data_IF_127960472479
#
_entry.id   IF_127960472479
#
_cell.length_a   1.000
_cell.length_b   1.000
_cell.length_c   1.000
_cell.angle_alpha   90.00
_cell.angle_beta   90.00
_cell.angle_gamma   90.00
#
_symmetry.space_group_name_H-M   'P 1'
#
loop_
_entity.id
_entity.type
_entity.pdbx_description
1 polymer ?
2 non-polymer ?
3 non-polymer ?
4 non-polymer ?
5 water ?
#
# COMPACT_ATOMS: atom_id res chain seq x y z
N UNK A 8 10.55 5.58 -3.47
CA UNK A 8 11.63 4.83 -2.77
C UNK A 8 12.35 5.55 -1.63
N UNK A 9 11.91 6.73 -1.32
CA UNK A 9 12.48 7.57 -0.29
C UNK A 9 11.43 7.74 0.83
N UNK A 10 11.72 7.12 2.00
CA UNK A 10 10.78 7.02 3.07
C UNK A 10 11.35 7.63 4.35
N UNK A 11 10.58 8.50 4.96
CA UNK A 11 11.00 9.14 6.21
C UNK A 11 10.41 8.39 7.41
N UNK A 12 11.12 8.46 8.53
CA UNK A 12 10.63 7.88 9.76
C UNK A 12 10.98 8.80 10.91
N UNK A 13 10.15 8.78 11.94
CA UNK A 13 10.39 9.54 13.12
C UNK A 13 10.13 8.71 14.33
N UNK A 14 10.97 8.85 15.36
CA UNK A 14 10.71 8.18 16.60
C UNK A 14 9.88 9.14 17.44
N UNK A 15 8.62 8.82 17.64
CA UNK A 15 7.69 9.71 18.37
C UNK A 15 8.11 9.89 19.83
N UNK A 16 8.53 8.83 20.43
CA UNK A 16 8.80 8.77 21.79
C UNK A 16 9.65 7.60 22.12
N UNK A 17 10.27 7.61 23.29
CA UNK A 17 11.33 6.67 23.66
C UNK A 17 10.90 5.88 24.88
N UNK A 18 10.99 4.59 24.79
CA UNK A 18 10.80 3.72 25.88
C UNK A 18 11.80 4.02 26.99
N UNK A 19 11.31 4.20 28.21
CA UNK A 19 12.22 4.34 29.36
C UNK A 19 13.01 3.06 29.67
N UNK A 20 12.71 1.94 29.03
CA UNK A 20 13.45 0.74 29.23
C UNK A 20 14.89 0.84 28.77
N UNK A 21 15.17 1.73 27.80
CA UNK A 21 16.45 1.80 27.14
C UNK A 21 16.92 3.24 27.16
N UNK A 22 18.24 3.45 27.02
CA UNK A 22 18.76 4.77 26.73
C UNK A 22 18.24 5.26 25.38
N UNK A 23 17.98 6.56 25.30
CA UNK A 23 17.48 7.19 24.07
C UNK A 23 18.40 6.87 22.87
N UNK A 24 19.71 6.95 23.07
CA UNK A 24 20.67 6.64 21.98
C UNK A 24 20.55 5.16 21.54
N UNK A 25 20.28 4.25 22.48
CA UNK A 25 20.15 2.84 22.16
C UNK A 25 18.89 2.62 21.35
N UNK A 26 17.81 3.32 21.70
CA UNK A 26 16.56 3.24 20.86
C UNK A 26 16.84 3.76 19.44
N UNK A 27 17.50 4.92 19.33
CA UNK A 27 17.82 5.44 18.02
C UNK A 27 18.62 4.44 17.16
N UNK A 28 19.64 3.81 17.76
CA UNK A 28 20.53 2.91 17.11
C UNK A 28 19.76 1.66 16.67
N UNK A 29 18.98 1.10 17.55
CA UNK A 29 18.21 -0.11 17.23
C UNK A 29 17.28 0.15 16.03
N UNK A 30 16.57 1.27 16.06
CA UNK A 30 15.67 1.61 14.97
C UNK A 30 16.42 1.89 13.66
N UNK A 31 17.53 2.60 13.76
CA UNK A 31 18.31 2.89 12.57
C UNK A 31 18.83 1.59 11.94
N UNK A 32 19.29 0.67 12.78
CA UNK A 32 19.83 -0.59 12.29
C UNK A 32 18.67 -1.40 11.71
N UNK A 33 17.51 -1.37 12.31
CA UNK A 33 16.37 -2.08 11.74
C UNK A 33 15.97 -1.59 10.36
N UNK A 34 15.91 -0.29 10.10
CA UNK A 34 15.68 0.20 8.79
C UNK A 34 16.82 -0.17 7.83
N UNK A 35 18.05 -0.18 8.30
CA UNK A 35 19.18 -0.59 7.48
C UNK A 35 19.08 -2.01 6.97
N UNK A 36 18.48 -2.91 7.76
CA UNK A 36 18.27 -4.27 7.30
C UNK A 36 17.42 -4.29 6.01
N UNK A 37 16.36 -3.48 5.96
CA UNK A 37 15.52 -3.49 4.80
C UNK A 37 16.12 -2.71 3.68
N UNK A 38 16.76 -1.60 4.01
CA UNK A 38 17.48 -0.85 2.96
C UNK A 38 18.60 -1.65 2.28
N UNK A 39 19.24 -2.57 2.99
CA UNK A 39 20.32 -3.37 2.44
C UNK A 39 19.86 -4.37 1.38
N UNK A 40 18.55 -4.59 1.25
CA UNK A 40 18.04 -5.58 0.26
C UNK A 40 17.02 -5.00 -0.69
N UNK A 41 16.91 -3.68 -0.76
CA UNK A 41 15.97 -2.95 -1.58
C UNK A 41 16.59 -1.62 -2.10
N UNK A 42 15.94 -1.00 -3.04
CA UNK A 42 16.28 0.37 -3.41
C UNK A 42 15.81 1.41 -2.45
N UNK A 43 15.21 1.02 -1.31
CA UNK A 43 14.67 1.99 -0.38
C UNK A 43 15.73 2.81 0.29
N UNK A 44 15.46 4.11 0.38
CA UNK A 44 16.32 5.06 1.11
C UNK A 44 15.45 5.57 2.28
N UNK A 45 15.93 5.34 3.50
CA UNK A 45 15.23 5.82 4.70
C UNK A 45 15.97 7.06 5.27
N UNK A 46 15.19 8.03 5.71
CA UNK A 46 15.76 9.23 6.34
C UNK A 46 15.02 9.47 7.64
N UNK A 47 15.78 9.42 8.72
CA UNK A 47 15.30 9.80 10.02
C UNK A 47 15.01 11.28 10.14
N UNK A 48 13.84 11.60 10.69
CA UNK A 48 13.45 12.97 11.02
C UNK A 48 13.24 13.09 12.52
N UNK A 49 13.73 14.17 13.14
CA UNK A 49 13.51 14.39 14.56
C UNK A 49 12.18 15.00 14.86
N UNK A 50 11.64 15.84 13.96
CA UNK A 50 10.41 16.50 14.11
C UNK A 50 9.81 16.62 12.73
N UNK A 51 8.50 16.68 12.71
CA UNK A 51 7.76 16.85 11.44
C UNK A 51 7.02 15.62 10.99
N UNK A 52 6.54 15.67 9.74
CA UNK A 52 5.59 14.69 9.23
C UNK A 52 6.28 13.60 8.52
N UNK A 53 6.38 12.43 9.16
CA UNK A 53 7.12 11.32 8.61
C UNK A 53 6.18 10.30 8.00
N UNK A 54 6.70 9.50 7.11
CA UNK A 54 5.93 8.36 6.59
C UNK A 54 5.65 7.31 7.67
N UNK A 55 6.66 7.00 8.44
CA UNK A 55 6.64 5.89 9.40
C UNK A 55 6.85 6.54 10.75
N UNK A 56 5.85 6.56 11.60
CA UNK A 56 6.07 6.94 13.01
C UNK A 56 6.25 5.70 13.91
N UNK A 57 7.31 5.73 14.73
CA UNK A 57 7.60 4.78 15.70
C UNK A 57 7.08 5.27 17.04
N UNK A 58 6.26 4.45 17.70
CA UNK A 58 5.61 4.85 18.92
C UNK A 58 5.71 3.72 19.93
N UNK A 59 6.00 4.07 21.21
CA UNK A 59 5.83 3.19 22.30
C UNK A 59 4.61 3.58 23.10
N UNK A 60 3.71 2.63 23.34
CA UNK A 60 2.46 2.94 24.06
C UNK A 60 1.93 1.69 24.62
N UNK A 61 1.00 1.84 25.55
CA UNK A 61 0.46 0.69 26.19
C UNK A 61 -1.05 0.67 26.06
N UNK A 62 -1.61 -0.49 26.29
CA UNK A 62 -3.07 -0.64 26.23
C UNK A 62 -3.68 0.00 25.03
N UNK A 63 -4.79 0.71 25.22
CA UNK A 63 -5.46 1.44 24.14
C UNK A 63 -4.73 2.73 23.91
N UNK A 64 -4.34 2.94 22.66
CA UNK A 64 -3.41 3.99 22.31
C UNK A 64 -3.80 4.63 21.00
N UNK A 65 -5.11 4.72 20.78
CA UNK A 65 -5.61 5.57 19.73
C UNK A 65 -5.83 5.02 18.36
N UNK A 66 -5.72 3.71 18.18
CA UNK A 66 -5.88 3.11 16.86
C UNK A 66 -6.80 1.99 16.72
N UNK A 67 -7.58 1.66 17.73
CA UNK A 67 -8.54 0.52 17.56
C UNK A 67 -7.90 -0.88 17.63
N UNK A 68 -6.60 -0.95 17.90
CA UNK A 68 -5.90 -2.14 18.18
C UNK A 68 -5.13 -2.01 19.52
N UNK A 69 -5.88 -2.12 20.59
CA UNK A 69 -5.26 -1.94 21.91
C UNK A 69 -4.30 -3.04 22.19
N UNK A 70 -3.23 -2.72 22.90
CA UNK A 70 -2.32 -3.71 23.45
C UNK A 70 -2.85 -4.39 24.68
N UNK A 71 -2.16 -5.40 25.12
CA UNK A 71 -2.75 -6.39 26.05
C UNK A 71 -1.93 -6.56 27.30
N UNK A 72 -1.11 -5.60 27.66
CA UNK A 72 -0.24 -5.78 28.83
C UNK A 72 1.00 -6.59 28.60
N UNK A 73 1.70 -6.95 29.66
CA UNK A 73 2.94 -7.63 29.54
C UNK A 73 2.74 -9.00 28.92
N UNK A 74 3.58 -9.32 27.94
CA UNK A 74 3.42 -10.55 27.22
C UNK A 74 2.44 -10.44 26.09
N UNK A 75 1.98 -11.59 25.59
CA UNK A 75 1.08 -11.54 24.48
C UNK A 75 1.66 -10.74 23.28
N UNK A 76 0.82 -9.88 22.72
CA UNK A 76 1.21 -9.05 21.61
C UNK A 76 2.34 -8.13 22.03
N UNK A 77 3.42 -8.08 21.22
CA UNK A 77 4.62 -7.28 21.51
C UNK A 77 4.53 -5.95 20.84
N UNK A 78 3.97 -5.91 19.61
CA UNK A 78 4.02 -4.76 18.74
C UNK A 78 3.10 -4.98 17.59
N UNK A 79 2.74 -3.95 16.85
CA UNK A 79 2.09 -4.12 15.53
C UNK A 79 2.39 -2.98 14.62
N UNK A 80 2.04 -3.05 13.35
CA UNK A 80 2.44 -1.96 12.51
C UNK A 80 1.47 -1.96 11.34
N UNK A 81 1.27 -0.82 10.82
CA UNK A 81 0.29 -0.65 9.71
C UNK A 81 1.06 -0.58 8.38
N UNK A 82 0.45 -1.15 7.33
CA UNK A 82 1.06 -1.04 6.05
C UNK A 82 1.07 0.37 5.50
N UNK A 83 1.76 0.57 4.37
CA UNK A 83 2.00 1.90 3.87
C UNK A 83 0.72 2.64 3.56
N UNK A 84 0.68 3.91 3.91
CA UNK A 84 -0.50 4.72 3.77
C UNK A 84 -0.40 6.03 4.38
N UNK A 85 -1.47 6.81 4.29
CA UNK A 85 -1.46 8.15 4.87
C UNK A 85 -1.74 7.94 6.33
N UNK A 86 -1.44 8.96 7.11
CA UNK A 86 -1.84 8.94 8.53
C UNK A 86 -1.11 7.84 9.29
N UNK A 87 -1.88 6.98 9.96
CA UNK A 87 -1.33 5.91 10.76
C UNK A 87 -0.66 4.83 9.85
N UNK A 88 -0.94 4.89 8.55
CA UNK A 88 -0.26 4.05 7.63
C UNK A 88 1.25 4.14 7.75
N UNK A 89 1.88 3.00 7.84
CA UNK A 89 3.30 2.86 7.95
C UNK A 89 3.76 2.86 9.44
N UNK A 90 2.91 3.20 10.36
CA UNK A 90 3.39 3.43 11.68
C UNK A 90 3.67 2.08 12.33
N UNK A 91 4.54 2.07 13.33
CA UNK A 91 4.97 0.89 14.02
C UNK A 91 4.89 1.18 15.50
N UNK A 92 4.09 0.37 16.19
CA UNK A 92 3.80 0.63 17.59
C UNK A 92 4.30 -0.53 18.42
N UNK A 93 4.97 -0.22 19.53
CA UNK A 93 5.63 -1.18 20.41
C UNK A 93 4.97 -1.09 21.78
N UNK A 94 4.55 -2.22 22.27
CA UNK A 94 3.85 -2.31 23.56
C UNK A 94 4.80 -2.00 24.71
N UNK A 95 4.56 -0.86 25.34
CA UNK A 95 5.43 -0.46 26.43
C UNK A 95 5.33 -1.35 27.61
N UNK A 96 4.30 -2.17 27.71
CA UNK A 96 4.31 -3.18 28.78
C UNK A 96 5.32 -4.33 28.61
N UNK A 97 5.98 -4.39 27.46
CA UNK A 97 7.16 -5.23 27.34
C UNK A 97 8.35 -4.51 27.83
N UNK A 98 9.41 -5.28 28.06
CA UNK A 98 10.69 -4.73 28.48
C UNK A 98 11.64 -4.74 27.31
N UNK A 99 11.75 -3.59 26.65
CA UNK A 99 12.58 -3.49 25.41
C UNK A 99 14.06 -3.46 25.72
N UNK A 100 14.83 -4.20 24.97
CA UNK A 100 16.27 -4.32 25.23
C UNK A 100 17.14 -4.11 24.02
N UNK A 101 18.39 -3.72 24.26
CA UNK A 101 19.39 -3.57 23.17
C UNK A 101 19.82 -4.98 22.71
N UNK A 102 19.87 -5.92 23.68
CA UNK A 102 20.27 -7.29 23.41
C UNK A 102 19.17 -8.19 23.97
N UNK A 103 19.49 -9.13 24.86
CA UNK A 103 18.51 -10.07 25.41
C UNK A 103 18.10 -9.58 26.80
N UNK A 104 17.49 -10.43 27.61
CA UNK A 104 17.02 -10.01 28.94
C UNK A 104 15.66 -9.32 28.92
N UNK A 105 14.98 -9.44 27.81
CA UNK A 105 13.70 -8.72 27.57
C UNK A 105 13.37 -9.04 26.13
N UNK A 106 12.64 -8.14 25.48
CA UNK A 106 12.28 -8.31 24.10
C UNK A 106 13.20 -7.34 23.32
N UNK A 107 14.00 -7.93 22.42
CA UNK A 107 14.98 -7.19 21.69
C UNK A 107 14.27 -6.19 20.71
N UNK A 108 14.60 -4.91 20.86
CA UNK A 108 13.90 -3.91 20.09
C UNK A 108 14.32 -4.00 18.63
N UNK A 109 15.63 -4.12 18.36
CA UNK A 109 16.09 -4.24 16.98
C UNK A 109 15.33 -5.32 16.16
N UNK A 110 15.32 -6.54 16.64
CA UNK A 110 14.69 -7.65 15.96
C UNK A 110 13.21 -7.39 15.78
N UNK A 111 12.56 -6.98 16.86
CA UNK A 111 11.17 -6.63 16.74
C UNK A 111 10.87 -5.56 15.77
N UNK A 112 11.73 -4.55 15.72
CA UNK A 112 11.60 -3.46 14.77
C UNK A 112 11.82 -3.96 13.35
N UNK A 113 12.73 -4.88 13.17
CA UNK A 113 12.88 -5.45 11.78
C UNK A 113 11.54 -6.07 11.32
N UNK A 114 10.92 -6.84 12.21
CA UNK A 114 9.63 -7.43 11.90
C UNK A 114 8.57 -6.40 11.64
N UNK A 115 8.42 -5.42 12.57
CA UNK A 115 7.44 -4.41 12.36
C UNK A 115 7.65 -3.54 11.17
N UNK A 116 8.90 -3.20 10.88
CA UNK A 116 9.14 -2.39 9.69
C UNK A 116 8.78 -3.17 8.44
N UNK A 117 8.98 -4.47 8.48
CA UNK A 117 8.44 -5.28 7.42
C UNK A 117 7.01 -5.02 7.16
N UNK A 118 6.18 -5.06 8.20
CA UNK A 118 4.77 -4.69 8.02
C UNK A 118 4.54 -3.28 7.56
N UNK A 119 5.33 -2.31 8.12
CA UNK A 119 5.26 -0.90 7.69
C UNK A 119 5.43 -0.77 6.19
N UNK A 120 6.27 -1.66 5.60
CA UNK A 120 6.56 -1.53 4.20
C UNK A 120 5.63 -2.34 3.34
N UNK A 121 4.76 -3.13 3.96
CA UNK A 121 3.67 -3.78 3.28
C UNK A 121 3.74 -5.28 3.36
N UNK A 122 4.60 -5.88 4.16
CA UNK A 122 4.77 -7.32 4.21
C UNK A 122 3.76 -7.88 5.21
N UNK A 123 3.24 -9.04 4.90
CA UNK A 123 2.63 -9.90 5.87
C UNK A 123 3.49 -10.91 6.54
N UNK A 124 2.85 -11.90 7.20
CA UNK A 124 3.62 -12.87 7.86
C UNK A 124 4.08 -13.96 6.91
N UNK A 125 5.27 -14.46 7.19
CA UNK A 125 5.85 -15.64 6.52
C UNK A 125 5.48 -16.93 7.22
N UNK A 126 5.39 -17.99 6.43
CA UNK A 126 5.30 -19.34 6.95
C UNK A 126 6.67 -20.00 7.03
N UNK A 127 7.75 -19.28 6.74
CA UNK A 127 9.08 -19.77 6.89
C UNK A 127 9.62 -19.41 8.27
N UNK A 128 9.88 -20.36 9.13
CA UNK A 128 10.37 -20.02 10.47
C UNK A 128 11.72 -19.38 10.54
N UNK A 129 12.49 -19.40 9.45
CA UNK A 129 13.73 -18.69 9.41
C UNK A 129 13.54 -17.21 9.02
N UNK A 130 12.37 -16.84 8.54
CA UNK A 130 12.09 -15.47 8.14
C UNK A 130 11.82 -14.57 9.38
N UNK A 131 12.29 -13.32 9.29
CA UNK A 131 11.96 -12.36 10.38
C UNK A 131 10.47 -12.07 10.42
N UNK A 132 9.80 -12.22 9.28
CA UNK A 132 8.40 -12.09 9.21
C UNK A 132 7.60 -13.31 9.69
N UNK A 133 8.26 -14.34 10.19
CA UNK A 133 7.54 -15.40 10.88
C UNK A 133 7.22 -14.84 12.26
N UNK A 134 5.95 -14.94 12.72
CA UNK A 134 5.54 -14.20 13.90
C UNK A 134 5.84 -14.99 15.25
N UNK A 135 7.05 -15.44 15.44
CA UNK A 135 7.53 -16.00 16.73
C UNK A 135 8.83 -15.28 17.08
N UNK A 136 8.82 -14.60 18.21
CA UNK A 136 10.02 -13.90 18.66
C UNK A 136 10.98 -14.95 19.14
N UNK A 137 12.22 -14.78 18.73
CA UNK A 137 13.28 -15.61 19.20
C UNK A 137 14.51 -14.75 19.14
N UNK A 138 15.25 -14.69 20.25
CA UNK A 138 16.43 -13.87 20.24
C UNK A 138 17.52 -14.58 19.42
N UNK A 139 18.25 -13.78 18.68
CA UNK A 139 19.45 -14.24 18.04
C UNK A 139 20.39 -13.13 18.18
N UNK A 140 21.67 -13.46 18.35
CA UNK A 140 22.71 -12.46 18.35
C UNK A 140 22.52 -11.50 17.21
N UNK A 141 22.43 -10.24 17.57
CA UNK A 141 22.14 -9.18 16.65
C UNK A 141 23.15 -9.11 15.54
N UNK A 142 24.37 -9.55 15.78
CA UNK A 142 25.42 -9.46 14.75
C UNK A 142 25.40 -10.58 13.77
N UNK A 143 24.79 -11.70 14.15
CA UNK A 143 24.64 -12.80 13.24
C UNK A 143 23.22 -12.83 12.59
N UNK A 144 22.33 -11.92 13.00
CA UNK A 144 20.98 -11.88 12.41
C UNK A 144 21.07 -11.66 10.90
N UNK A 145 20.28 -12.41 10.13
CA UNK A 145 20.16 -12.18 8.69
C UNK A 145 18.72 -12.44 8.25
N UNK A 146 18.24 -11.62 7.31
CA UNK A 146 16.95 -11.87 6.68
C UNK A 146 17.04 -13.22 5.96
N UNK A 147 15.95 -13.94 5.94
CA UNK A 147 15.85 -15.15 5.17
C UNK A 147 15.55 -14.77 3.72
N UNK A 148 15.79 -15.75 2.85
CA UNK A 148 15.42 -15.56 1.46
C UNK A 148 13.95 -15.30 1.23
N UNK A 149 13.11 -15.87 2.05
CA UNK A 149 11.69 -15.50 2.02
C UNK A 149 11.36 -14.03 2.31
N UNK A 150 12.04 -13.43 3.29
CA UNK A 150 11.89 -11.98 3.57
C UNK A 150 12.34 -11.15 2.40
N UNK A 151 13.43 -11.57 1.76
CA UNK A 151 13.97 -10.81 0.66
C UNK A 151 13.03 -10.95 -0.51
N UNK A 152 12.54 -12.17 -0.76
CA UNK A 152 11.48 -12.34 -1.83
C UNK A 152 10.33 -11.37 -1.57
N UNK A 153 9.80 -11.36 -0.35
CA UNK A 153 8.66 -10.50 -0.08
C UNK A 153 8.89 -9.07 -0.32
N UNK A 154 9.96 -8.55 0.22
CA UNK A 154 10.22 -7.14 0.12
C UNK A 154 10.60 -6.73 -1.33
N UNK A 155 11.35 -7.61 -2.02
CA UNK A 155 11.69 -7.28 -3.40
C UNK A 155 10.48 -7.37 -4.31
N UNK A 156 9.49 -8.12 -3.90
CA UNK A 156 8.25 -8.14 -4.69
C UNK A 156 7.53 -6.85 -4.66
N UNK A 157 7.72 -6.07 -3.60
CA UNK A 157 7.11 -4.74 -3.53
C UNK A 157 7.96 -3.58 -4.02
N UNK A 158 9.28 -3.65 -3.84
CA UNK A 158 10.14 -2.51 -4.09
C UNK A 158 11.27 -2.90 -5.03
N UNK A 159 11.34 -2.20 -6.15
CA UNK A 159 12.16 -2.61 -7.31
C UNK A 159 11.31 -3.15 -8.47
N UNK B 8 -9.35 10.10 -29.81
CA UNK B 8 -8.22 9.44 -29.16
C UNK B 8 -7.50 10.18 -28.03
N UNK B 9 -7.98 11.38 -27.70
CA UNK B 9 -7.43 12.19 -26.69
C UNK B 9 -8.47 12.20 -25.58
N UNK B 10 -8.07 11.82 -24.37
CA UNK B 10 -9.04 11.63 -23.31
C UNK B 10 -8.47 12.22 -22.04
N UNK B 11 -9.23 13.11 -21.45
CA UNK B 11 -8.84 13.77 -20.24
C UNK B 11 -9.36 12.98 -19.02
N UNK B 12 -8.62 13.03 -17.93
CA UNK B 12 -9.17 12.53 -16.66
C UNK B 12 -8.84 13.50 -15.54
N UNK B 13 -9.65 13.45 -14.51
CA UNK B 13 -9.43 14.19 -13.33
C UNK B 13 -9.76 13.35 -12.11
N UNK B 14 -8.90 13.38 -11.14
CA UNK B 14 -9.23 12.78 -9.86
C UNK B 14 -10.04 13.79 -9.00
N UNK B 15 -11.33 13.48 -8.81
CA UNK B 15 -12.21 14.38 -8.11
C UNK B 15 -11.85 14.56 -6.67
N UNK B 16 -11.39 13.49 -6.08
CA UNK B 16 -11.14 13.48 -4.67
C UNK B 16 -10.26 12.33 -4.35
N UNK B 17 -9.70 12.30 -3.12
CA UNK B 17 -8.71 11.40 -2.79
C UNK B 17 -9.08 10.58 -1.56
N UNK B 18 -8.88 9.27 -1.63
CA UNK B 18 -9.27 8.42 -0.53
C UNK B 18 -8.30 8.77 0.61
N UNK B 19 -8.86 8.89 1.83
CA UNK B 19 -7.99 9.10 3.06
C UNK B 19 -7.17 7.92 3.36
N UNK B 20 -7.45 6.78 2.71
CA UNK B 20 -6.71 5.57 2.88
C UNK B 20 -5.25 5.66 2.51
N UNK B 21 -4.95 6.46 1.52
CA UNK B 21 -3.66 6.49 0.88
C UNK B 21 -3.10 7.88 0.83
N UNK B 22 -1.77 7.94 0.71
CA UNK B 22 -1.09 9.16 0.40
C UNK B 22 -1.61 9.68 -0.95
N UNK B 23 -1.82 10.98 -1.04
CA UNK B 23 -2.35 11.65 -2.23
C UNK B 23 -1.46 11.33 -3.42
N UNK B 24 -0.15 11.48 -3.24
CA UNK B 24 0.74 11.18 -4.34
C UNK B 24 0.63 9.74 -4.82
N UNK B 25 0.32 8.82 -3.91
CA UNK B 25 0.21 7.40 -4.27
C UNK B 25 -1.08 7.14 -5.12
N UNK B 26 -2.15 7.82 -4.81
CA UNK B 26 -3.42 7.75 -5.60
C UNK B 26 -3.11 8.32 -7.00
N UNK B 27 -2.44 9.48 -7.06
CA UNK B 27 -2.07 10.05 -8.35
C UNK B 27 -1.25 9.07 -9.16
N UNK B 28 -0.29 8.45 -8.54
CA UNK B 28 0.58 7.48 -9.24
C UNK B 28 -0.12 6.22 -9.68
N UNK B 29 -0.92 5.68 -8.78
CA UNK B 29 -1.69 4.46 -9.15
C UNK B 29 -2.60 4.74 -10.39
N UNK B 30 -3.29 5.85 -10.33
CA UNK B 30 -4.24 6.18 -11.45
C UNK B 30 -3.46 6.44 -12.71
N UNK B 31 -2.35 7.16 -12.58
CA UNK B 31 -1.55 7.47 -13.75
C UNK B 31 -1.02 6.19 -14.41
N UNK B 32 -0.57 5.25 -13.61
CA UNK B 32 -0.03 3.99 -14.12
C UNK B 32 -1.14 3.11 -14.71
N UNK B 33 -2.31 3.18 -14.14
CA UNK B 33 -3.44 2.42 -14.69
C UNK B 33 -3.83 2.93 -16.05
N UNK B 34 -3.89 4.24 -16.23
CA UNK B 34 -4.10 4.73 -17.59
C UNK B 34 -2.98 4.33 -18.56
N UNK B 35 -1.77 4.35 -18.10
CA UNK B 35 -0.67 3.93 -18.89
C UNK B 35 -0.78 2.49 -19.43
N UNK B 36 -1.30 1.59 -18.60
CA UNK B 36 -1.49 0.24 -18.99
C UNK B 36 -2.30 0.24 -20.33
N UNK B 37 -3.43 0.96 -20.38
CA UNK B 37 -4.24 1.01 -21.55
C UNK B 37 -3.70 1.83 -22.73
N UNK B 38 -3.01 2.91 -22.41
CA UNK B 38 -2.28 3.75 -23.38
C UNK B 38 -1.27 2.87 -24.15
N UNK B 39 -0.62 1.98 -23.43
CA UNK B 39 0.43 1.14 -23.97
C UNK B 39 -0.03 0.17 -25.05
N UNK B 40 -1.34 -0.06 -25.23
CA UNK B 40 -1.84 -1.03 -26.19
C UNK B 40 -2.93 -0.42 -27.08
N UNK B 41 -2.97 0.89 -27.15
CA UNK B 41 -3.96 1.55 -27.99
C UNK B 41 -3.34 2.83 -28.54
N UNK B 42 -4.07 3.53 -29.41
CA UNK B 42 -3.64 4.82 -29.86
C UNK B 42 -4.09 5.95 -29.00
N UNK B 43 -4.61 5.59 -27.80
CA UNK B 43 -5.19 6.61 -26.90
C UNK B 43 -4.13 7.39 -26.19
N UNK B 44 -4.38 8.70 -26.13
CA UNK B 44 -3.58 9.55 -25.32
C UNK B 44 -4.42 10.07 -24.15
N UNK B 45 -3.91 9.96 -22.94
CA UNK B 45 -4.58 10.50 -21.79
C UNK B 45 -3.85 11.71 -21.26
N UNK B 46 -4.64 12.66 -20.74
CA UNK B 46 -4.18 13.88 -20.12
C UNK B 46 -4.86 14.09 -18.78
N UNK B 47 -4.07 14.16 -17.75
CA UNK B 47 -4.54 14.40 -16.46
C UNK B 47 -4.84 15.91 -16.30
N UNK B 48 -6.04 16.22 -15.81
CA UNK B 48 -6.52 17.55 -15.52
C UNK B 48 -6.55 17.67 -14.01
N UNK B 49 -6.05 18.77 -13.46
CA UNK B 49 -6.21 19.01 -11.99
C UNK B 49 -7.52 19.74 -11.71
N UNK B 50 -8.02 20.56 -12.64
CA UNK B 50 -9.21 21.29 -12.46
C UNK B 50 -9.91 21.38 -13.80
N UNK B 51 -11.20 21.20 -13.81
CA UNK B 51 -11.94 21.52 -15.00
C UNK B 51 -12.71 20.32 -15.49
N UNK B 52 -13.17 20.37 -16.73
CA UNK B 52 -14.13 19.42 -17.23
C UNK B 52 -13.39 18.28 -17.95
N UNK B 53 -13.34 17.14 -17.31
CA UNK B 53 -12.62 15.97 -17.79
C UNK B 53 -13.60 14.93 -18.39
N UNK B 54 -13.09 14.11 -19.31
CA UNK B 54 -13.90 12.98 -19.83
C UNK B 54 -14.13 11.95 -18.71
N UNK B 55 -13.08 11.56 -18.02
CA UNK B 55 -13.18 10.50 -17.01
C UNK B 55 -12.91 11.11 -15.66
N UNK B 56 -13.88 11.06 -14.80
CA UNK B 56 -13.69 11.49 -13.42
C UNK B 56 -13.50 10.28 -12.59
N UNK B 57 -12.44 10.30 -11.79
CA UNK B 57 -12.13 9.31 -10.76
C UNK B 57 -12.67 9.83 -9.46
N UNK B 58 -13.55 9.06 -8.81
CA UNK B 58 -14.28 9.47 -7.57
C UNK B 58 -14.15 8.38 -6.55
N UNK B 59 -13.90 8.78 -5.28
CA UNK B 59 -14.09 7.85 -4.13
C UNK B 59 -15.31 8.29 -3.39
N UNK B 60 -16.22 7.36 -3.15
CA UNK B 60 -17.42 7.64 -2.48
C UNK B 60 -17.97 6.42 -1.84
N UNK B 61 -18.94 6.65 -0.99
CA UNK B 61 -19.62 5.50 -0.31
C UNK B 61 -21.07 5.52 -0.49
N UNK B 62 -21.70 4.38 -0.21
CA UNK B 62 -23.15 4.29 -0.27
C UNK B 62 -23.75 4.94 -1.54
N UNK B 63 -24.89 5.54 -1.42
CA UNK B 63 -25.52 6.24 -2.51
C UNK B 63 -24.67 7.53 -2.76
N UNK B 64 -24.33 7.79 -4.00
CA UNK B 64 -23.43 8.85 -4.30
C UNK B 64 -23.75 9.50 -5.58
N UNK B 65 -25.01 9.53 -5.96
CA UNK B 65 -25.43 10.39 -7.02
C UNK B 65 -25.70 9.80 -8.37
N UNK B 66 -25.53 8.47 -8.49
CA UNK B 66 -25.88 7.77 -9.68
C UNK B 66 -26.88 6.64 -9.29
N UNK B 67 -27.18 5.74 -10.19
CA UNK B 67 -28.24 4.84 -9.79
C UNK B 67 -27.70 3.60 -9.19
N UNK B 68 -26.47 3.64 -8.68
CA UNK B 68 -25.70 2.46 -8.39
C UNK B 68 -24.95 2.63 -7.05
N UNK B 69 -25.70 2.65 -5.98
CA UNK B 69 -25.12 2.84 -4.69
C UNK B 69 -24.18 1.71 -4.35
N UNK B 70 -23.13 2.03 -3.62
CA UNK B 70 -22.24 1.07 -3.03
C UNK B 70 -22.81 0.45 -1.75
N UNK B 71 -22.14 -0.59 -1.32
CA UNK B 71 -22.72 -1.59 -0.40
C UNK B 71 -21.94 -1.74 0.88
N UNK B 72 -21.15 -0.76 1.26
CA UNK B 72 -20.28 -0.94 2.40
C UNK B 72 -19.06 -1.81 2.18
N UNK B 73 -18.35 -2.13 3.27
CA UNK B 73 -17.17 -2.88 3.14
C UNK B 73 -17.40 -4.24 2.53
N UNK B 74 -16.54 -4.64 1.61
CA UNK B 74 -16.69 -5.93 0.92
C UNK B 74 -17.66 -5.79 -0.25
N UNK B 75 -18.09 -6.91 -0.79
CA UNK B 75 -18.90 -6.87 -1.94
C UNK B 75 -18.30 -6.04 -3.06
N UNK B 76 -19.13 -5.16 -3.63
CA UNK B 76 -18.72 -4.37 -4.72
C UNK B 76 -17.54 -3.47 -4.29
N UNK B 77 -16.46 -3.46 -5.11
CA UNK B 77 -15.30 -2.68 -4.85
C UNK B 77 -15.33 -1.33 -5.56
N UNK B 78 -15.87 -1.31 -6.82
CA UNK B 78 -15.78 -0.14 -7.61
C UNK B 78 -16.64 -0.40 -8.83
N UNK B 79 -16.93 0.63 -9.56
CA UNK B 79 -17.70 0.50 -10.80
C UNK B 79 -17.42 1.68 -11.69
N UNK B 80 -17.68 1.55 -13.02
CA UNK B 80 -17.29 2.56 -13.95
C UNK B 80 -18.26 2.53 -15.10
N UNK B 81 -18.56 3.70 -15.63
CA UNK B 81 -19.46 3.85 -16.78
C UNK B 81 -18.69 3.91 -18.04
N UNK B 82 -19.24 3.30 -19.10
CA UNK B 82 -18.63 3.44 -20.35
C UNK B 82 -18.72 4.79 -20.90
N UNK B 83 -18.03 5.02 -22.02
CA UNK B 83 -17.93 6.37 -22.51
C UNK B 83 -19.27 7.10 -22.73
N UNK B 84 -19.31 8.37 -22.41
CA UNK B 84 -20.52 9.17 -22.57
C UNK B 84 -20.36 10.52 -22.00
N UNK B 85 -21.39 11.36 -22.20
CA UNK B 85 -21.52 12.62 -21.59
C UNK B 85 -21.63 12.42 -20.07
N UNK B 86 -21.28 13.48 -19.33
CA UNK B 86 -21.60 13.53 -17.94
C UNK B 86 -20.89 12.49 -17.12
N UNK B 87 -21.71 11.65 -16.46
CA UNK B 87 -21.13 10.48 -15.72
C UNK B 87 -20.48 9.47 -16.61
N UNK B 88 -20.77 9.47 -17.93
CA UNK B 88 -20.10 8.51 -18.79
C UNK B 88 -18.58 8.64 -18.64
N UNK B 89 -17.92 7.51 -18.65
CA UNK B 89 -16.51 7.43 -18.43
C UNK B 89 -16.07 7.37 -16.98
N UNK B 90 -16.94 7.77 -16.07
CA UNK B 90 -16.48 8.03 -14.67
C UNK B 90 -16.24 6.75 -14.00
N UNK B 91 -15.18 6.67 -13.18
CA UNK B 91 -14.79 5.46 -12.41
C UNK B 91 -14.97 5.81 -10.94
N UNK B 92 -15.75 4.98 -10.26
CA UNK B 92 -16.11 5.20 -8.84
C UNK B 92 -15.59 4.07 -8.01
N UNK B 93 -14.85 4.42 -6.95
CA UNK B 93 -14.28 3.52 -6.04
C UNK B 93 -14.95 3.58 -4.66
N UNK B 94 -15.42 2.45 -4.18
CA UNK B 94 -16.13 2.40 -2.88
C UNK B 94 -15.19 2.73 -1.71
N UNK B 95 -15.41 3.92 -1.14
CA UNK B 95 -14.59 4.38 0.00
C UNK B 95 -14.75 3.48 1.20
N UNK B 96 -15.75 2.61 1.21
CA UNK B 96 -15.84 1.64 2.31
C UNK B 96 -14.73 0.58 2.28
N UNK B 97 -14.12 0.36 1.11
CA UNK B 97 -12.97 -0.49 0.98
C UNK B 97 -11.72 0.22 1.48
N UNK B 98 -10.71 -0.58 1.78
CA UNK B 98 -9.47 -0.02 2.19
C UNK B 98 -8.46 -0.13 1.04
N UNK B 99 -8.25 1.01 0.40
CA UNK B 99 -7.47 1.10 -0.86
C UNK B 99 -5.98 1.16 -0.45
N UNK B 100 -5.16 0.41 -1.15
CA UNK B 100 -3.75 0.39 -0.83
C UNK B 100 -2.84 0.45 -2.07
N UNK B 101 -1.55 0.67 -1.79
CA UNK B 101 -0.55 0.45 -2.78
C UNK B 101 0.02 -0.99 -2.79
N UNK B 102 -0.44 -1.90 -1.93
CA UNK B 102 0.16 -3.21 -1.74
C UNK B 102 -0.91 -4.28 -1.74
N UNK B 103 -0.70 -5.36 -1.01
CA UNK B 103 -1.60 -6.49 -1.02
C UNK B 103 -2.61 -6.53 0.11
N UNK B 104 -2.42 -5.72 1.13
CA UNK B 104 -3.41 -5.51 2.15
C UNK B 104 -4.59 -4.85 1.47
N UNK B 105 -5.75 -5.15 1.95
CA UNK B 105 -6.91 -4.42 1.48
C UNK B 105 -7.08 -4.71 0.03
N UNK B 106 -7.45 -3.63 -0.68
CA UNK B 106 -7.73 -3.67 -2.11
C UNK B 106 -6.76 -2.76 -2.85
N UNK B 107 -5.95 -3.36 -3.72
CA UNK B 107 -4.91 -2.57 -4.42
C UNK B 107 -5.61 -1.61 -5.36
N UNK B 108 -5.29 -0.33 -5.26
CA UNK B 108 -5.96 0.62 -6.11
C UNK B 108 -5.55 0.46 -7.55
N UNK B 109 -4.26 0.38 -7.80
CA UNK B 109 -3.78 0.31 -9.17
C UNK B 109 -4.49 -0.78 -9.95
N UNK B 110 -4.52 -2.00 -9.39
CA UNK B 110 -5.09 -3.14 -10.14
C UNK B 110 -6.58 -2.90 -10.37
N UNK B 111 -7.24 -2.37 -9.36
CA UNK B 111 -8.67 -2.11 -9.49
C UNK B 111 -8.91 -1.00 -10.51
N UNK B 112 -8.09 0.06 -10.44
CA UNK B 112 -8.19 1.13 -11.48
C UNK B 112 -7.96 0.60 -12.90
N UNK B 113 -7.07 -0.36 -13.11
CA UNK B 113 -6.93 -0.87 -14.47
C UNK B 113 -8.25 -1.46 -14.95
N UNK B 114 -8.85 -2.29 -14.12
CA UNK B 114 -10.17 -2.84 -14.43
C UNK B 114 -11.19 -1.79 -14.69
N UNK B 115 -11.29 -0.83 -13.78
CA UNK B 115 -12.31 0.20 -13.93
C UNK B 115 -12.11 1.07 -15.16
N UNK B 116 -10.86 1.42 -15.45
CA UNK B 116 -10.59 2.21 -16.66
C UNK B 116 -10.94 1.42 -17.90
N UNK B 117 -10.76 0.10 -17.88
CA UNK B 117 -11.23 -0.69 -18.95
C UNK B 117 -12.70 -0.47 -19.22
N UNK B 118 -13.53 -0.51 -18.16
CA UNK B 118 -14.92 -0.18 -18.29
C UNK B 118 -15.10 1.27 -18.78
N UNK B 119 -14.37 2.23 -18.21
CA UNK B 119 -14.52 3.66 -18.63
C UNK B 119 -14.31 3.85 -20.12
N UNK B 120 -13.45 3.01 -20.72
CA UNK B 120 -13.17 3.03 -22.15
C UNK B 120 -14.14 2.28 -23.01
N UNK B 121 -15.03 1.53 -22.37
CA UNK B 121 -16.04 0.80 -23.12
C UNK B 121 -15.98 -0.70 -23.01
N UNK B 122 -15.08 -1.30 -22.21
CA UNK B 122 -15.02 -2.73 -22.18
C UNK B 122 -16.08 -3.25 -21.25
N UNK B 123 -16.56 -4.47 -21.55
CA UNK B 123 -17.34 -5.23 -20.57
C UNK B 123 -16.44 -6.25 -19.88
N UNK B 124 -17.05 -7.18 -19.15
CA UNK B 124 -16.28 -8.22 -18.57
C UNK B 124 -15.82 -9.31 -19.52
N UNK B 125 -14.70 -9.90 -19.18
CA UNK B 125 -14.10 -10.96 -19.91
C UNK B 125 -14.49 -12.26 -19.22
N UNK B 126 -14.58 -13.33 -20.00
CA UNK B 126 -14.67 -14.68 -19.44
C UNK B 126 -13.29 -15.40 -19.32
N UNK B 127 -12.22 -14.73 -19.75
CA UNK B 127 -10.88 -15.24 -19.60
C UNK B 127 -10.39 -14.83 -18.20
N UNK B 128 -10.15 -15.79 -17.29
CA UNK B 128 -9.59 -15.50 -15.98
C UNK B 128 -8.25 -14.80 -15.94
N UNK B 129 -7.42 -14.91 -16.97
CA UNK B 129 -6.18 -14.16 -16.99
C UNK B 129 -6.41 -12.68 -17.33
N UNK B 130 -7.60 -12.34 -17.85
CA UNK B 130 -7.85 -10.98 -18.26
C UNK B 130 -8.11 -10.04 -17.07
N UNK B 131 -7.59 -8.82 -17.14
CA UNK B 131 -7.91 -7.86 -16.12
C UNK B 131 -9.41 -7.58 -16.05
N UNK B 132 -10.07 -7.68 -17.17
CA UNK B 132 -11.51 -7.45 -17.18
C UNK B 132 -12.36 -8.59 -16.64
N UNK B 133 -11.71 -9.69 -16.18
CA UNK B 133 -12.46 -10.75 -15.48
C UNK B 133 -12.81 -10.21 -14.10
N UNK B 134 -14.06 -10.34 -13.68
CA UNK B 134 -14.48 -9.69 -12.48
C UNK B 134 -14.24 -10.45 -11.18
N UNK B 135 -13.00 -10.87 -10.99
CA UNK B 135 -12.56 -11.39 -9.70
C UNK B 135 -11.30 -10.66 -9.36
N UNK B 136 -11.31 -9.88 -8.28
CA UNK B 136 -10.08 -9.25 -7.82
C UNK B 136 -9.08 -10.28 -7.32
N UNK B 137 -7.84 -10.13 -7.72
CA UNK B 137 -6.76 -11.02 -7.28
C UNK B 137 -5.45 -10.22 -7.25
N UNK B 138 -4.90 -10.05 -6.05
CA UNK B 138 -3.67 -9.33 -5.97
C UNK B 138 -2.56 -10.04 -6.76
N UNK B 139 -1.80 -9.29 -7.58
CA UNK B 139 -0.54 -9.76 -8.19
C UNK B 139 0.45 -8.66 -8.08
N UNK B 140 1.72 -9.04 -7.92
CA UNK B 140 2.81 -8.08 -7.90
C UNK B 140 2.63 -7.14 -9.07
N UNK B 141 2.41 -5.88 -8.70
CA UNK B 141 2.06 -4.81 -9.63
C UNK B 141 3.08 -4.70 -10.75
N UNK B 142 4.34 -4.96 -10.44
CA UNK B 142 5.41 -4.95 -11.41
C UNK B 142 5.23 -6.07 -12.44
N UNK B 143 4.66 -7.18 -11.97
CA UNK B 143 4.41 -8.37 -12.78
C UNK B 143 3.08 -8.40 -13.55
N UNK B 144 2.22 -7.44 -13.28
CA UNK B 144 0.92 -7.41 -13.92
C UNK B 144 0.99 -7.17 -15.43
N UNK B 145 0.19 -7.90 -16.18
CA UNK B 145 0.15 -7.68 -17.64
C UNK B 145 -1.25 -7.81 -18.07
N UNK B 146 -1.66 -7.01 -19.06
CA UNK B 146 -2.87 -7.31 -19.77
C UNK B 146 -2.82 -8.67 -20.49
N UNK B 147 -3.96 -9.37 -20.51
CA UNK B 147 -4.06 -10.55 -21.34
C UNK B 147 -4.34 -10.20 -22.76
N UNK B 148 -4.11 -11.19 -23.64
CA UNK B 148 -4.50 -11.06 -25.00
C UNK B 148 -5.98 -10.79 -25.21
N UNK B 149 -6.84 -11.28 -24.30
CA UNK B 149 -8.24 -10.96 -24.43
C UNK B 149 -8.52 -9.47 -24.14
N UNK B 150 -7.80 -8.92 -23.20
CA UNK B 150 -7.97 -7.49 -22.92
C UNK B 150 -7.51 -6.60 -24.05
N UNK B 151 -6.38 -7.03 -24.70
CA UNK B 151 -5.87 -6.30 -25.84
C UNK B 151 -6.85 -6.40 -26.99
N UNK B 152 -7.43 -7.58 -27.19
CA UNK B 152 -8.41 -7.79 -28.24
C UNK B 152 -9.58 -6.84 -27.99
N UNK B 153 -10.08 -6.86 -26.78
CA UNK B 153 -11.19 -5.99 -26.40
C UNK B 153 -10.97 -4.56 -26.72
N UNK B 154 -9.88 -4.01 -26.24
CA UNK B 154 -9.67 -2.58 -26.29
C UNK B 154 -9.34 -2.15 -27.73
N UNK B 155 -8.63 -3.02 -28.45
CA UNK B 155 -8.26 -2.66 -29.83
C UNK B 155 -9.43 -2.79 -30.74
N UNK B 156 -10.43 -3.58 -30.36
CA UNK B 156 -11.68 -3.61 -31.09
C UNK B 156 -12.41 -2.27 -31.02
N UNK B 157 -12.22 -1.49 -29.96
CA UNK B 157 -12.83 -0.18 -29.83
C UNK B 157 -12.01 0.96 -30.31
N UNK B 158 -10.68 0.89 -30.13
CA UNK B 158 -9.82 1.94 -30.50
C UNK B 158 -8.70 1.46 -31.45
N UNK B 159 -8.61 2.11 -32.58
CA UNK B 159 -7.56 1.74 -33.56
C UNK B 159 -8.18 1.32 -34.88
X LIG C 1 2.54 -9.87 14.15
X LIG C 1 2.36 -9.05 15.07
X LIG C 1 2.90 -7.87 15.14
X LIG C 1 3.70 -7.58 14.08
X LIG C 1 1.40 -9.33 16.20
X LIG C 1 1.42 -10.84 16.48
X LIG C 1 0.55 -11.59 15.76
X LIG C 1 0.46 -12.96 15.90
X LIG C 1 1.27 -13.57 16.77
X LIG C 1 2.16 -12.87 17.53
X LIG C 1 2.26 -11.45 17.40
X LIG C 1 3.42 -10.66 18.34
X LIG C 1 3.57 -11.48 19.49
X LIG C 1 3.09 -9.34 18.60
X LIG C 1 4.87 -10.74 17.54
X LIG C 1 5.62 -9.57 17.29
X LIG C 1 6.88 -9.62 16.74
X LIG C 1 7.46 -10.79 16.37
X LIG C 1 6.75 -12.00 16.67
X LIG C 1 5.46 -11.95 17.22
X LIG C 1 8.87 -10.96 15.91
X LIG C 1 9.80 -10.17 16.58
X LIG C 1 11.16 -10.32 16.33
X LIG C 1 11.64 -11.34 15.51
X LIG C 1 12.98 -11.47 15.32
X LIG C 1 13.48 -12.70 14.77
X LIG C 1 10.67 -12.14 14.83
X LIG C 1 9.32 -12.00 15.11
X LIG D 1 3.83 -9.34 12.69
X LIG E 1 -1.22 0.64 17.67
X LIG F 1 2.45 7.05 8.92
X LIG G 1 8.53 -1.17 29.04
X LIG H 1 1.72 -7.13 25.23
X LIG I 1 -17.29 -5.27 -12.24
X LIG I 1 -17.50 -4.48 -11.29
X LIG I 1 -16.91 -3.33 -11.25
X LIG I 1 -16.07 -2.92 -12.28
X LIG I 1 -18.41 -4.77 -10.14
X LIG I 1 -18.38 -6.24 -9.88
X LIG I 1 -19.32 -6.97 -10.62
X LIG I 1 -19.33 -8.37 -10.53
X LIG I 1 -18.53 -9.04 -9.63
X LIG I 1 -17.63 -8.32 -8.86
X LIG I 1 -17.55 -6.90 -8.96
X LIG I 1 -16.43 -6.15 -8.04
X LIG I 1 -16.26 -6.89 -6.85
X LIG I 1 -16.77 -4.78 -7.78
X LIG I 1 -15.00 -6.16 -8.83
X LIG I 1 -14.29 -5.00 -9.14
X LIG I 1 -13.02 -5.04 -9.67
X LIG I 1 -12.46 -6.27 -10.03
X LIG I 1 -13.15 -7.44 -9.71
X LIG I 1 -14.42 -7.41 -9.07
X LIG I 1 -11.06 -6.42 -10.54
X LIG I 1 -10.09 -5.62 -9.90
X LIG I 1 -8.78 -5.77 -10.17
X LIG I 1 -8.36 -6.76 -11.02
X LIG I 1 -7.00 -6.85 -11.16
X LIG I 1 -6.34 -7.95 -11.73
X LIG I 1 -9.27 -7.59 -11.65
X LIG I 1 -10.61 -7.44 -11.37
X LIG J 1 -16.01 -4.74 -13.67
X LIG K 1 -21.07 5.29 -8.85
X LIG L 1 -17.43 11.70 -17.60
X LIG M 1 -11.55 3.62 2.68
X LIG N 1 -18.24 -2.42 -1.12
#
# INVERSE_FOLDING_TARGET
MGPVWRKHYITYRINNYTPDMNREDVDYAIRKAFQVWSNVTPLKFSKINTGMADILVVFARGAHGDDHAFDGKGGILAHAFGPGSGIGGDAHFDEDEFWTTHSGGTNLFLTAVHEIGHSLGLGHSSDPKAVMFPTYKYVDINTFRLSADDIRGIQSLYG
MGPVWRKHYITYRINNYTPDMNREDVDYAIRKAFQVWSNVTPLKFSKINTGMADILVVFARGAHGDDHAFDGKGGILAHAFGPGSGIGGDAHFDEDEFWTTHSGGTNLFLTAVHEIGHSLGLGHSSDPKAVMFPTYKYVDINTFRLSADDIRGIQSLYG
LPW O3 C24 N1 ON1 C23 C22 C21 C20 C19 C18 C17 S1 OSB OSA C13 C12 C11 C10 C15 C14 C4 C3 C2 C1 OA C8 C6 C5
ZN ZN
ZN ZN
CA CA
CA CA
CA CA
LPW O3 C24 N1 ON1 C23 C22 C21 C20 C19 C18 C17 S1 OSB OSA C13 C12 C11 C10 C15 C14 C4 C3 C2 C1 OA C8 C6 C5
ZN ZN
ZN ZN
CA CA
CA CA
CA CA
#
